data_IF_135114589811
#
_entry.id   IF_135114589811
#
_cell.length_a   1.000
_cell.length_b   1.000
_cell.length_c   1.000
_cell.angle_alpha   90.00
_cell.angle_beta   90.00
_cell.angle_gamma   90.00
#
_symmetry.space_group_name_H-M   'P 1'
#
loop_
_entity.id
_entity.type
_entity.pdbx_description
1 polymer ?
#
# COMPACT_ATOMS: atom_id res chain seq x y z
N UNK A 1 12.12 -7.88 0.16
CA UNK A 1 11.86 -6.24 0.23
C UNK A 1 11.85 -6.20 -1.12
N UNK A 2 10.25 -5.47 -0.74
CA UNK A 2 9.33 -5.28 -2.21
C UNK A 2 9.86 -4.01 -2.51
N UNK A 3 9.99 -3.34 -3.72
CA UNK A 3 10.39 -2.41 -4.69
C UNK A 3 9.04 -1.57 -4.87
N UNK A 4 9.11 -0.27 -4.11
CA UNK A 4 8.36 1.09 -4.53
C UNK A 4 8.95 2.11 -5.88
N UNK A 5 8.19 2.01 -6.78
CA UNK A 5 8.99 2.82 -7.79
C UNK A 5 7.82 3.66 -8.35
N UNK A 6 8.40 4.75 -8.44
CA UNK A 6 7.31 5.45 -9.03
C UNK A 6 7.59 5.75 -10.22
N UNK A 7 6.78 5.09 -11.21
CA UNK A 7 6.90 5.51 -12.62
C UNK A 7 6.36 5.98 -13.41
N UNK A 8 6.01 7.66 -12.85
CA UNK A 8 5.23 8.44 -13.42
C UNK A 8 6.45 9.65 -13.45
N UNK A 9 7.53 9.54 -12.75
CA UNK A 9 8.81 10.10 -12.61
C UNK A 9 9.78 9.56 -13.81
N UNK A 10 9.33 8.55 -14.33
CA UNK A 10 10.25 8.20 -15.79
C UNK A 10 9.41 8.46 -17.28
N UNK A 11 10.02 9.60 -17.06
CA UNK A 11 9.71 9.85 -18.58
C UNK A 11 9.84 9.54 -20.20
N UNK A 12 10.93 8.53 -19.94
CA UNK A 12 11.11 8.12 -20.75
C UNK A 12 10.63 6.81 -21.33
N UNK A 13 9.62 6.79 -22.18
CA UNK A 13 9.04 5.11 -22.40
C UNK A 13 9.34 4.17 -22.36
N UNK A 14 11.09 3.93 -23.04
CA UNK A 14 11.87 3.34 -23.65
C UNK A 14 12.33 2.46 -22.56
N UNK A 15 13.01 3.58 -21.27
CA UNK A 15 13.49 3.51 -19.82
C UNK A 15 12.52 2.59 -18.84
N UNK A 16 11.31 3.32 -19.00
CA UNK A 16 9.94 2.79 -18.26
C UNK A 16 9.81 1.65 -18.60
N UNK A 17 9.93 0.57 -20.39
CA UNK A 17 9.90 -0.66 -20.66
C UNK A 17 10.42 -1.40 -20.03
N UNK A 18 11.95 -0.96 -20.35
CA UNK A 18 12.96 -1.51 -19.94
C UNK A 18 13.31 -2.25 -18.74
N UNK A 19 12.99 -1.05 -17.89
CA UNK A 19 12.69 -1.50 -15.95
C UNK A 19 11.57 -2.69 -15.80
N UNK A 20 10.52 -2.58 -16.54
CA UNK A 20 9.53 -3.26 -15.91
C UNK A 20 9.81 -4.65 -16.39
N UNK A 21 10.62 -4.71 -18.09
CA UNK A 21 11.52 -6.00 -18.22
C UNK A 21 11.92 -6.96 -17.51
N UNK A 22 13.06 -6.11 -16.85
CA UNK A 22 14.18 -6.25 -16.22
C UNK A 22 13.57 -6.91 -14.96
N UNK A 23 12.82 -6.48 -14.26
CA UNK A 23 12.15 -6.68 -12.84
C UNK A 23 11.37 -7.94 -13.20
N UNK A 24 10.18 -8.17 -14.19
CA UNK A 24 10.19 -9.02 -14.63
C UNK A 24 11.05 -10.60 -14.50
N UNK A 25 12.41 -10.20 -15.17
CA UNK A 25 13.13 -11.51 -15.45
C UNK A 25 13.38 -11.86 -14.77
N UNK A 26 13.56 -11.11 -13.20
CA UNK A 26 14.55 -11.17 -11.89
C UNK A 26 13.73 -11.29 -10.89
N UNK A 27 12.08 -11.69 -11.48
CA UNK A 27 11.21 -12.14 -10.51
C UNK A 27 10.97 -11.40 -9.14
N UNK A 28 11.32 -9.92 -9.25
CA UNK A 28 11.33 -9.13 -8.58
C UNK A 28 9.61 -8.61 -8.45
N UNK A 29 9.06 -8.32 -7.25
CA UNK A 29 7.71 -7.98 -6.95
C UNK A 29 8.19 -6.57 -6.60
N UNK A 30 7.10 -5.62 -7.40
CA UNK A 30 7.07 -4.36 -7.64
C UNK A 30 6.11 -3.83 -7.50
N UNK A 31 5.50 -2.80 -6.51
CA UNK A 31 4.46 -1.39 -6.65
C UNK A 31 4.90 -0.24 -7.26
N UNK A 32 4.39 -0.26 -7.92
CA UNK A 32 3.78 0.95 -8.30
C UNK A 32 3.36 1.99 -7.58
N UNK A 33 4.44 3.61 -7.28
CA UNK A 33 4.15 4.19 -5.99
C UNK A 33 2.40 4.29 -6.34
N UNK A 34 2.43 4.09 -4.49
CA UNK A 34 1.06 4.52 -4.23
C UNK A 34 0.75 5.63 -4.37
N UNK A 35 -0.42 5.95 -5.32
CA UNK A 35 -1.08 7.23 -5.43
C UNK A 35 -1.21 7.84 -4.20
N UNK A 36 -0.73 9.15 -4.42
CA UNK A 36 -0.70 10.19 -3.32
C UNK A 36 -2.20 10.23 -2.95
N UNK A 37 -3.08 9.96 -1.47
CA UNK A 37 -4.46 10.26 -1.31
C UNK A 37 -4.36 11.58 -1.57
N UNK A 38 -5.50 12.02 -2.17
CA UNK A 38 -5.78 13.84 -2.07
C UNK A 38 -6.26 13.79 -0.86
N UNK A 39 -6.38 15.18 -0.22
CA UNK A 39 -6.86 15.22 1.39
C UNK A 39 -8.34 14.87 1.21
N UNK A 40 -9.12 15.07 0.58
CA UNK A 40 -10.56 14.23 0.23
C UNK A 40 -10.93 13.14 0.63
N UNK A 41 -10.18 12.21 -0.27
CA UNK A 41 -9.75 10.54 0.20
C UNK A 41 -8.89 9.99 1.35
N UNK A 42 -8.45 11.18 1.83
CA UNK A 42 -7.79 11.43 3.42
C UNK A 42 -8.77 11.59 4.68
N UNK A 43 -9.53 12.34 4.22
CA UNK A 43 -10.61 12.40 5.13
C UNK A 43 -11.88 11.76 5.26
N UNK A 44 -12.34 11.21 4.06
CA UNK A 44 -13.00 10.39 3.79
C UNK A 44 -12.67 8.63 4.60
N UNK A 45 -11.43 9.06 4.10
CA UNK A 45 -10.51 7.43 5.23
C UNK A 45 -11.16 7.82 6.76
N UNK A 46 -10.78 8.74 7.23
CA UNK A 46 -10.88 9.23 8.44
C UNK A 46 -12.32 8.86 9.13
N UNK A 47 -13.28 9.38 8.12
CA UNK A 47 -14.78 9.08 8.74
C UNK A 47 -15.20 7.65 8.84
N UNK A 48 -14.76 7.12 7.86
CA UNK A 48 -14.71 5.11 7.63
C UNK A 48 -14.02 4.57 8.93
N UNK A 49 -12.87 4.87 9.42
CA UNK A 49 -12.43 4.33 10.84
C UNK A 49 -12.70 5.33 11.86
N UNK A 50 -12.96 6.47 11.69
CA UNK A 50 -14.47 6.89 13.18
C UNK A 50 -15.75 5.62 13.13
N UNK A 51 -16.04 5.50 11.77
CA UNK A 51 -17.34 4.82 11.67
C UNK A 51 -17.35 3.39 12.67
N UNK A 52 -16.31 2.95 12.04
CA UNK A 52 -15.33 1.28 12.53
C UNK A 52 -15.73 1.25 13.94
N UNK A 53 -14.83 2.21 14.40
CA UNK A 53 -14.66 2.33 15.93
C UNK A 53 -15.34 2.89 16.73
N UNK A 54 -16.90 3.50 16.42
CA UNK A 54 -17.92 4.02 16.90
C UNK A 54 -18.89 2.80 17.38
N UNK A 55 -18.93 1.63 15.95
CA UNK A 55 -19.62 0.38 15.44
C UNK A 55 -18.73 -0.56 16.84
N UNK A 56 -17.74 -0.75 17.05
CA UNK A 56 -16.94 -1.10 17.89
C UNK A 56 -15.77 -2.50 17.57
N UNK A 57 -16.03 -1.91 15.91
CA UNK A 57 -14.99 -2.91 15.28
C UNK A 57 -13.57 -2.34 15.18
N UNK A 58 -13.22 -1.99 16.54
CA UNK A 58 -11.75 -2.31 17.11
C UNK A 58 -11.01 -2.98 17.42
N UNK A 59 -9.84 -4.05 17.49
CA UNK A 59 -9.43 -4.99 18.18
C UNK A 59 -8.73 -4.33 19.48
N UNK A 60 -8.37 -5.28 20.81
CA UNK A 60 -7.46 -4.15 21.47
C UNK A 60 -6.14 -4.84 21.29
N UNK A 61 -5.00 -4.09 22.08
CA UNK A 61 -3.86 -5.10 21.98
C UNK A 61 -3.43 -6.40 22.27
N UNK A 62 -4.30 -6.69 23.44
CA UNK A 62 -4.51 -7.57 24.26
C UNK A 62 -4.65 -8.82 22.58
N UNK A 63 -6.46 -8.14 21.79
CA UNK A 63 -6.90 -9.35 21.06
C UNK A 63 -6.06 -9.35 19.84
N UNK A 64 -4.81 -8.23 19.48
CA UNK A 64 -4.03 -8.32 18.33
C UNK A 64 -2.50 -9.50 19.00
N UNK A 65 -2.51 -9.60 20.37
CA UNK A 65 -1.58 -10.31 20.87
C UNK A 65 -2.29 -12.08 20.75
N UNK A 66 -3.38 -12.39 21.03
CA UNK A 66 -3.70 -13.62 21.05
C UNK A 66 -3.86 -14.02 19.58
N UNK A 67 -3.80 -13.28 18.27
CA UNK A 67 -4.32 -13.50 17.39
C UNK A 67 -2.70 -12.87 16.24
N UNK A 68 -1.57 -12.70 17.37
CA UNK A 68 0.01 -13.08 16.95
C UNK A 68 0.23 -14.21 17.23
N UNK A 69 -0.04 -14.97 18.43
CA UNK A 69 0.48 -16.07 19.04
C UNK A 69 -0.07 -17.53 18.22
N UNK A 70 -1.51 -17.24 17.35
CA UNK A 70 -1.85 -18.45 16.06
C UNK A 70 -1.01 -18.07 15.07
N UNK A 71 -0.03 -17.45 14.77
CA UNK A 71 0.46 -17.63 13.37
C UNK A 71 2.41 -18.09 13.49
#
# INVERSE_FOLDING_TARGET
MELIIDFDNIQDTSKKEWLIRTLKLMNIGYHTSEKPQTVAEYNQDLEAGNDEIEKGGFITATDLKKEADKW
#
